data_IF_234435321360
#
_entry.id   IF_234435321360
#
_cell.length_a   1.000
_cell.length_b   1.000
_cell.length_c   1.000
_cell.angle_alpha   90.00
_cell.angle_beta   90.00
_cell.angle_gamma   90.00
#
_symmetry.space_group_name_H-M   'P 1'
#
loop_
_entity.id
_entity.type
_entity.pdbx_description
1 polymer ?
#
# COMPACT_ATOMS: atom_id res chain seq x y z
N UNK A 1 -18.47 -2.14 8.22
CA UNK A 1 -18.09 -1.82 9.76
C UNK A 1 -16.60 -2.20 10.13
N UNK A 2 -15.60 -1.15 11.15
CA UNK A 2 -14.17 -1.56 11.37
C UNK A 2 -14.23 -2.52 12.12
N UNK A 3 -12.77 -3.50 12.03
CA UNK A 3 -12.33 -4.38 12.92
C UNK A 3 -11.39 -4.01 13.84
N UNK A 4 -11.70 -4.13 14.59
CA UNK A 4 -10.66 -3.97 16.05
C UNK A 4 -9.87 -4.99 16.67
N UNK A 5 -8.11 -4.99 16.99
CA UNK A 5 -7.76 -5.76 17.44
C UNK A 5 -7.75 -5.52 19.42
N UNK A 6 -8.38 -6.97 19.89
CA UNK A 6 -8.34 -6.74 21.52
C UNK A 6 -6.87 -8.03 21.75
N UNK A 7 -6.73 -7.56 22.99
CA UNK A 7 -5.70 -8.63 23.75
C UNK A 7 -6.11 -8.65 24.71
N UNK A 8 -5.68 -10.08 25.38
CA UNK A 8 -6.16 -10.51 26.49
C UNK A 8 -4.98 -9.96 27.83
N UNK A 9 -5.81 -9.44 28.73
CA UNK A 9 -4.88 -8.99 30.10
C UNK A 9 -3.46 -10.85 30.91
N UNK A 10 -3.95 -11.33 30.76
CA UNK A 10 -4.44 -13.03 31.15
C UNK A 10 -3.67 -13.69 29.86
N UNK A 11 -3.64 -14.55 30.70
CA UNK A 11 -3.79 -16.07 29.22
C UNK A 11 -4.72 -16.09 28.52
N UNK A 12 -5.07 -16.05 26.88
CA UNK A 12 -5.72 -16.58 26.01
C UNK A 12 -7.06 -17.11 27.01
N UNK A 13 -7.71 -17.11 25.72
CA UNK A 13 -9.20 -18.33 25.30
C UNK A 13 -9.23 -19.04 24.46
N UNK A 14 -9.59 -19.76 23.98
CA UNK A 14 -9.96 -20.41 22.63
C UNK A 14 -9.52 -19.76 21.61
N UNK A 15 -10.22 -18.32 21.34
CA UNK A 15 -9.72 -17.37 20.56
C UNK A 15 -8.54 -16.91 20.44
N UNK A 16 -7.36 -17.58 21.27
CA UNK A 16 -5.78 -16.89 21.68
C UNK A 16 -6.20 -16.32 22.35
N UNK A 17 -4.87 -15.48 22.77
CA UNK A 17 -4.15 -14.10 23.43
C UNK A 17 -4.70 -12.82 22.37
N UNK A 18 -4.60 -13.19 21.48
CA UNK A 18 -5.44 -11.81 20.46
C UNK A 18 -6.04 -11.88 19.60
N UNK A 19 -7.68 -11.61 19.55
CA UNK A 19 -8.46 -11.46 18.37
C UNK A 19 -9.07 -10.22 17.63
N UNK A 20 -9.52 -10.11 16.55
CA UNK A 20 -10.16 -9.87 15.86
C UNK A 20 -11.94 -9.57 15.70
N UNK A 21 -12.47 -8.50 16.12
CA UNK A 21 -13.89 -8.42 15.71
C UNK A 21 -14.70 -7.22 15.16
N UNK A 22 -15.48 -6.96 14.17
CA UNK A 22 -16.59 -6.05 14.11
C UNK A 22 -16.86 -5.41 14.71
N UNK A 23 -16.53 -4.14 15.15
CA UNK A 23 -17.55 -3.73 16.03
C UNK A 23 -18.27 -2.18 14.92
N UNK A 24 -19.10 -1.68 15.70
CA UNK A 24 -19.60 -0.60 15.08
C UNK A 24 -18.56 0.89 15.80
N UNK A 25 -18.41 1.82 15.42
CA UNK A 25 -17.81 3.12 15.49
C UNK A 25 -18.18 3.63 16.94
N UNK A 26 -19.46 3.89 16.89
CA UNK A 26 -20.62 4.37 18.11
C UNK A 26 -20.69 3.50 19.32
N UNK A 27 -19.88 1.49 19.08
CA UNK A 27 -20.00 0.91 19.98
C UNK A 27 -18.75 1.23 21.15
N UNK A 28 -18.79 1.01 22.63
CA UNK A 28 -18.03 1.52 23.52
C UNK A 28 -17.16 0.36 23.57
N UNK A 29 -15.65 0.59 23.74
CA UNK A 29 -14.85 -0.28 23.45
C UNK A 29 -15.03 -1.35 24.61
N UNK A 30 -14.62 -2.62 24.03
CA UNK A 30 -14.86 -4.60 25.28
C UNK A 30 -13.71 -3.86 26.11
N UNK A 31 -14.35 -4.28 27.51
CA UNK A 31 -13.70 -4.63 28.42
C UNK A 31 -13.48 -6.11 29.06
N UNK A 32 -14.41 -6.54 28.54
CA UNK A 32 -14.10 -8.37 29.00
C UNK A 32 -14.46 -8.98 27.09
N UNK A 33 -13.83 -10.33 27.05
CA UNK A 33 -13.89 -10.83 25.85
C UNK A 33 -15.21 -10.88 25.77
N UNK A 34 -16.15 -11.30 24.99
CA UNK A 34 -17.47 -12.09 24.84
C UNK A 34 -17.46 -13.64 25.14
N UNK A 35 -16.35 -14.39 24.65
CA UNK A 35 -16.22 -15.95 24.89
C UNK A 35 -15.45 -16.04 26.27
N UNK A 36 -15.05 -15.37 26.64
CA UNK A 36 -14.40 -16.21 28.25
C UNK A 36 -14.54 -15.30 29.23
N UNK A 37 -14.92 -13.48 28.74
CA UNK A 37 -15.58 -12.73 29.82
C UNK A 37 -14.44 -12.39 30.57
N UNK A 38 -13.23 -13.10 30.32
CA UNK A 38 -11.70 -12.05 30.91
C UNK A 38 -11.60 -11.10 30.68
N UNK A 39 -10.75 -9.97 31.22
CA UNK A 39 -10.30 -8.86 31.07
C UNK A 39 -9.56 -8.69 29.48
N UNK A 40 -10.22 -7.80 28.76
CA UNK A 40 -9.30 -7.19 27.52
C UNK A 40 -8.95 -6.06 27.40
N UNK A 41 -7.77 -5.61 26.52
CA UNK A 41 -7.97 -4.43 25.96
C UNK A 41 -7.64 -3.80 24.68
N UNK A 42 -8.50 -2.86 23.83
CA UNK A 42 -7.88 -2.57 22.78
C UNK A 42 -6.97 -2.68 22.08
N UNK A 43 -6.36 -3.09 21.40
CA UNK A 43 -5.10 -2.73 20.62
C UNK A 43 -5.56 -1.55 19.22
N UNK A 44 -4.32 -0.80 19.75
CA UNK A 44 -4.42 0.13 18.68
C UNK A 44 -3.97 -0.45 17.03
N UNK A 45 -4.39 -0.88 16.00
CA UNK A 45 -3.91 -1.27 15.48
C UNK A 45 -3.12 -0.71 14.45
N UNK A 46 -1.88 -0.87 13.74
CA UNK A 46 -1.12 0.46 12.91
C UNK A 46 -1.84 0.76 11.72
N UNK A 47 -1.87 1.94 11.46
CA UNK A 47 -2.44 2.31 10.38
C UNK A 47 -1.54 2.37 8.91
N UNK A 48 -2.61 1.65 8.17
CA UNK A 48 -1.51 1.77 6.96
C UNK A 48 -1.58 2.67 5.78
N UNK A 49 -0.09 3.63 6.04
CA UNK A 49 0.39 4.96 5.14
C UNK A 49 1.08 4.50 4.27
N UNK A 50 0.28 4.76 2.78
CA UNK A 50 0.78 4.43 1.24
C UNK A 50 1.17 6.14 1.09
N UNK A 51 2.02 6.20 0.62
CA UNK A 51 2.60 7.48 0.28
C UNK A 51 3.37 7.66 -1.22
N UNK A 52 2.82 7.89 -2.44
CA UNK A 52 3.20 7.70 -3.47
C UNK A 52 4.54 8.38 -3.69
N UNK A 53 5.70 7.40 -4.54
CA UNK A 53 6.95 7.67 -4.78
C UNK A 53 6.64 8.62 -5.99
N UNK A 54 7.87 9.79 -5.55
CA UNK A 54 8.00 10.56 -6.56
C UNK A 54 8.72 9.95 -8.10
N UNK A 55 8.70 10.94 -9.14
CA UNK A 55 9.23 9.90 -10.24
C UNK A 55 10.26 10.09 -10.25
N UNK A 56 11.43 10.88 -9.55
CA UNK A 56 12.85 9.90 -9.07
C UNK A 56 13.15 9.02 -8.19
N UNK A 57 11.75 8.85 -7.54
CA UNK A 57 12.42 7.53 -6.43
C UNK A 57 11.83 6.57 -7.92
N UNK A 58 10.88 6.35 -8.23
CA UNK A 58 10.62 5.61 -9.72
C UNK A 58 11.25 5.40 -10.38
N UNK A 59 12.24 6.30 -11.10
CA UNK A 59 13.23 6.28 -11.86
C UNK A 59 14.53 5.37 -11.26
N UNK A 60 14.62 6.10 -9.54
CA UNK A 60 16.14 5.15 -8.98
C UNK A 60 15.46 3.49 -8.79
N UNK A 61 14.54 3.47 -8.55
CA UNK A 61 13.81 1.98 -8.31
C UNK A 61 14.09 1.38 -9.87
N UNK A 62 14.46 1.74 -10.76
CA UNK A 62 13.88 1.05 -12.10
C UNK A 62 12.45 0.96 -12.71
N UNK A 63 11.77 1.78 -12.45
CA UNK A 63 10.18 1.95 -12.69
C UNK A 63 10.74 2.96 -13.93
N UNK A 64 9.84 2.83 -14.89
CA UNK A 64 9.38 3.88 -15.88
C UNK A 64 7.80 3.90 -16.27
N UNK A 65 7.81 5.33 -15.86
CA UNK A 65 6.75 6.00 -15.71
C UNK A 65 6.24 6.90 -16.79
N UNK A 66 5.32 6.59 -17.66
CA UNK A 66 4.55 7.26 -18.52
C UNK A 66 3.39 7.50 -18.64
N UNK A 67 3.45 9.14 -18.60
CA UNK A 67 1.63 9.98 -18.41
C UNK A 67 1.07 10.18 -19.92
N UNK A 68 -0.13 10.18 -19.95
CA UNK A 68 -0.35 10.38 -21.61
C UNK A 68 -0.45 11.96 -21.40
N UNK A 69 -0.34 11.91 -22.80
CA UNK A 69 -0.34 13.62 -23.37
C UNK A 69 -1.23 13.83 -24.06
N UNK A 70 -1.71 13.00 -25.16
CA UNK A 70 -1.98 12.33 -26.36
C UNK A 70 -2.64 11.56 -26.18
N UNK A 71 -3.61 11.10 -27.31
CA UNK A 71 -3.73 9.53 -28.09
C UNK A 71 -2.08 9.23 -29.02
N UNK A 72 -1.95 7.92 -28.28
CA UNK A 72 -0.65 7.42 -28.93
C UNK A 72 0.50 8.17 -28.38
N UNK A 73 0.22 9.31 -27.39
CA UNK A 73 1.68 10.21 -27.34
C UNK A 73 1.68 10.28 -25.82
N UNK A 74 2.38 9.93 -25.12
CA UNK A 74 2.87 9.81 -23.24
C UNK A 74 4.54 10.38 -23.06
N UNK A 75 4.70 11.31 -22.39
CA UNK A 75 5.84 11.51 -21.82
C UNK A 75 6.25 10.86 -20.61
N UNK A 76 7.64 10.24 -20.73
CA UNK A 76 8.12 9.79 -20.07
C UNK A 76 8.96 10.81 -18.85
N UNK A 77 8.11 10.43 -17.79
CA UNK A 77 8.42 11.86 -16.63
C UNK A 77 9.75 10.91 -15.77
N UNK A 78 10.08 9.69 -16.08
CA UNK A 78 11.65 8.79 -15.70
C UNK A 78 12.19 9.13 -16.48
N UNK A 79 12.70 10.01 -18.13
CA UNK A 79 13.81 9.76 -18.89
C UNK A 79 15.02 9.56 -18.24
N UNK A 80 15.81 8.35 -18.42
CA UNK A 80 16.77 8.55 -18.22
C UNK A 80 17.88 8.80 -19.53
N UNK A 81 19.28 9.06 -19.21
CA UNK A 81 19.86 9.40 -20.59
C UNK A 81 20.14 8.77 -21.52
N UNK A 82 19.78 9.21 -22.78
CA UNK A 82 19.40 8.57 -24.21
C UNK A 82 18.07 8.15 -24.39
N UNK A 83 17.36 8.22 -23.26
CA UNK A 83 16.06 8.12 -23.48
C UNK A 83 15.16 9.64 -24.35
N UNK A 84 14.33 8.97 -25.27
CA UNK A 84 13.06 9.51 -25.28
C UNK A 84 12.20 10.65 -24.38
N UNK A 85 12.02 11.89 -24.48
CA UNK A 85 11.44 12.36 -23.18
C UNK A 85 9.35 12.06 -23.50
N UNK A 86 9.18 11.67 -25.20
CA UNK A 86 8.30 11.45 -25.70
C UNK A 86 8.76 9.85 -25.98
N UNK A 87 6.97 9.35 -25.66
CA UNK A 87 7.03 7.54 -26.21
C UNK A 87 5.58 8.00 -27.29
N UNK A 88 6.20 7.67 -28.36
CA UNK A 88 4.68 7.45 -29.25
C UNK A 88 4.74 6.08 -29.29
N UNK A 89 3.36 5.94 -29.56
CA UNK A 89 3.01 4.47 -29.58
C UNK A 89 3.50 3.97 -31.63
N UNK A 90 3.61 4.69 -32.45
CA UNK A 90 3.78 4.44 -33.86
C UNK A 90 6.03 4.23 -34.09
N UNK A 91 6.44 4.68 -33.34
CA UNK A 91 7.54 5.08 -33.37
C UNK A 91 8.54 3.99 -32.30
N UNK A 92 8.62 3.11 -32.66
CA UNK A 92 9.51 2.32 -31.87
C UNK A 92 11.07 2.74 -30.98
N UNK A 93 11.47 3.37 -31.89
CA UNK A 93 12.90 4.17 -31.42
C UNK A 93 12.62 5.05 -30.29
N UNK A 94 11.31 5.22 -29.95
CA UNK A 94 10.76 6.06 -28.87
C UNK A 94 10.44 5.33 -27.44
N UNK A 95 10.43 4.21 -27.70
CA UNK A 95 10.17 3.08 -26.70
C UNK A 95 11.60 3.07 -25.77
N UNK A 96 10.92 3.39 -23.91
CA UNK A 96 12.25 3.22 -23.44
C UNK A 96 13.17 1.79 -23.16
N UNK A 97 13.70 1.76 -23.09
CA UNK A 97 14.82 0.60 -23.04
C UNK A 97 14.75 0.15 -21.62
N UNK A 98 14.02 -0.60 -21.64
CA UNK A 98 14.15 -1.80 -19.88
C UNK A 98 14.97 -2.52 -20.01
N UNK A 99 15.66 -2.87 -20.84
CA UNK A 99 17.28 -3.93 -20.84
C UNK A 99 18.15 -2.93 -20.21
N UNK A 100 18.29 -1.91 -20.68
CA UNK A 100 19.20 -0.95 -19.60
C UNK A 100 19.01 -0.81 -18.25
N UNK A 101 17.54 -1.36 -17.65
CA UNK A 101 17.29 -1.01 -15.98
C UNK A 101 17.53 -2.36 -15.38
N UNK A 102 17.11 -3.04 -15.98
CA UNK A 102 16.79 -4.05 -15.38
C UNK A 102 18.35 -5.63 -15.36
N UNK A 103 18.86 -5.66 -14.05
CA UNK A 103 20.23 -6.23 -13.95
C UNK A 103 19.95 -7.96 -13.58
#
# INVERSE_FOLDING_TARGET
>A
MPIYEYEHMAEGCEWGKRFEIQQSIKDSQLKKCPECKKPVKRNLSLVGISVGKSNAELRDLGFTKLVRRDDGVYENVTARKGDSRYMERDKPETIPDVSKIIK
#
